data_IF_588541511793
#
_entry.id   IF_588541511793
#
_cell.length_a   1.000
_cell.length_b   1.000
_cell.length_c   1.000
_cell.angle_alpha   90.00
_cell.angle_beta   90.00
_cell.angle_gamma   90.00
#
_symmetry.space_group_name_H-M   'P 1'
#
loop_
_entity.id
_entity.type
_entity.pdbx_description
1 polymer ?
#
# COMPACT_ATOMS: atom_id res chain seq x y z
N UNK A 1 16.32 -12.80 -11.34
CA UNK A 1 15.16 -11.89 -11.22
C UNK A 1 14.47 -12.60 -10.48
N UNK A 2 13.49 -14.07 -10.81
CA UNK A 2 12.27 -14.47 -10.31
C UNK A 2 11.94 -15.26 -9.10
N UNK A 3 13.60 -15.65 -8.01
CA UNK A 3 13.75 -16.30 -7.09
C UNK A 3 13.84 -15.51 -5.88
N UNK A 4 13.12 -14.24 -6.00
CA UNK A 4 13.35 -13.22 -5.12
C UNK A 4 12.71 -13.48 -3.99
N UNK A 5 11.61 -14.54 -3.77
CA UNK A 5 11.14 -15.01 -2.45
C UNK A 5 11.81 -15.62 -1.62
N UNK A 6 12.22 -16.90 -2.30
CA UNK A 6 13.30 -17.34 -1.21
C UNK A 6 14.90 -16.91 -0.94
N UNK A 7 15.34 -15.31 -2.15
CA UNK A 7 16.34 -14.67 -1.35
C UNK A 7 16.27 -13.03 -1.32
N UNK A 8 15.62 -13.00 -1.19
CA UNK A 8 14.98 -11.18 -0.50
C UNK A 8 14.20 -11.90 0.90
N UNK A 9 14.82 -11.28 2.35
CA UNK A 9 13.36 -11.36 3.03
C UNK A 9 12.68 -10.73 3.15
N UNK A 10 12.50 -9.30 2.70
CA UNK A 10 10.98 -8.45 2.49
C UNK A 10 10.46 -8.77 1.98
N UNK A 11 10.53 -9.79 0.55
CA UNK A 11 9.79 -10.47 -0.23
C UNK A 11 9.16 -11.62 0.93
N UNK A 12 9.66 -12.55 1.34
CA UNK A 12 9.56 -13.25 2.27
C UNK A 12 8.26 -12.89 2.92
N UNK A 13 8.67 -11.92 3.92
CA UNK A 13 8.01 -11.33 4.96
C UNK A 13 6.24 -10.95 4.29
N UNK A 14 6.04 -10.48 2.86
CA UNK A 14 5.39 -9.84 2.23
C UNK A 14 4.25 -11.20 1.93
N UNK A 15 4.63 -11.88 1.44
CA UNK A 15 4.24 -13.41 0.86
C UNK A 15 3.57 -14.01 2.23
N UNK A 16 4.56 -14.01 3.26
CA UNK A 16 4.30 -14.56 4.53
C UNK A 16 3.02 -14.05 5.52
N UNK A 17 2.86 -12.50 5.00
CA UNK A 17 1.85 -11.79 5.54
C UNK A 17 0.26 -12.22 4.73
N UNK A 18 0.57 -12.33 3.88
CA UNK A 18 -0.78 -12.65 2.69
C UNK A 18 -1.54 -14.03 2.92
N UNK A 19 -0.48 -15.02 3.07
CA UNK A 19 -0.89 -16.13 3.70
C UNK A 19 -1.23 -15.87 4.93
N UNK A 20 -1.02 -15.78 5.91
CA UNK A 20 -1.61 -15.11 7.39
C UNK A 20 -2.68 -14.61 7.28
N UNK A 21 -2.65 -13.72 6.18
CA UNK A 21 -4.47 -12.80 6.17
C UNK A 21 -5.41 -13.00 5.57
N UNK A 22 -4.46 -13.60 4.13
CA UNK A 22 -5.52 -14.19 3.29
C UNK A 22 -5.97 -15.85 3.42
N UNK A 23 -5.60 -16.51 4.33
CA UNK A 23 -6.32 -17.87 4.33
C UNK A 23 -7.09 -17.63 5.63
N UNK A 24 -8.65 -18.71 4.55
CA UNK A 24 -9.59 -18.81 5.23
C UNK A 24 -9.65 -19.70 6.42
N UNK A 25 -8.48 -20.53 6.84
CA UNK A 25 -9.04 -21.21 8.32
C UNK A 25 -8.23 -20.06 9.11
N UNK A 26 -7.45 -19.27 8.81
CA UNK A 26 -6.73 -18.49 10.21
C UNK A 26 -7.44 -17.09 9.94
N UNK A 27 -8.10 -16.60 9.26
CA UNK A 27 -8.92 -15.63 8.91
C UNK A 27 -9.99 -15.49 8.71
N UNK A 28 -11.12 -14.66 9.26
CA UNK A 28 -12.57 -14.25 9.40
C UNK A 28 -12.12 -13.35 8.00
N UNK A 29 -13.80 -13.87 7.10
CA UNK A 29 -13.95 -12.89 6.21
C UNK A 29 -13.54 -11.16 6.43
N UNK A 30 -14.11 -10.46 7.63
CA UNK A 30 -13.60 -9.19 7.78
C UNK A 30 -12.23 -8.85 7.93
N UNK A 31 -11.19 -10.16 8.40
CA UNK A 31 -9.97 -9.49 8.22
C UNK A 31 -9.19 -9.97 7.04
N UNK A 32 -9.77 -10.74 6.11
CA UNK A 32 -9.70 -11.01 4.58
C UNK A 32 -9.65 -10.09 4.14
N UNK A 33 -10.73 -9.11 4.18
CA UNK A 33 -11.43 -8.09 3.47
C UNK A 33 -10.45 -6.81 3.50
N UNK A 34 -9.93 -6.83 4.79
CA UNK A 34 -9.35 -5.50 5.68
C UNK A 34 -7.81 -5.56 4.87
N UNK A 35 -6.90 -7.16 4.82
CA UNK A 35 -5.71 -7.27 4.30
C UNK A 35 -5.98 -7.17 2.84
N UNK A 36 -7.13 -7.94 2.27
CA UNK A 36 -6.89 -7.33 0.36
C UNK A 36 -6.73 -6.08 0.43
N UNK A 37 -7.64 -5.01 0.88
CA UNK A 37 -7.44 -3.19 1.25
C UNK A 37 -6.47 -2.71 1.31
N UNK A 38 -5.40 -3.57 2.23
CA UNK A 38 -4.24 -3.20 2.42
C UNK A 38 -3.17 -3.89 1.09
N UNK A 39 -3.48 -4.76 0.31
CA UNK A 39 -2.78 -5.66 -0.31
C UNK A 39 -2.52 -4.35 -1.60
N UNK A 40 -3.93 -3.64 -1.97
CA UNK A 40 -4.44 -2.69 -3.13
C UNK A 40 -3.79 -1.22 -2.91
N UNK A 41 -4.13 -1.00 -1.42
CA UNK A 41 -4.15 0.32 -1.29
C UNK A 41 -3.03 1.00 -0.40
N UNK A 42 -1.81 -0.20 0.22
CA UNK A 42 -0.90 -0.07 0.86
C UNK A 42 0.44 -0.96 0.46
N UNK A 43 0.64 -2.47 0.40
CA UNK A 43 1.44 -2.81 -0.70
C UNK A 43 1.46 -2.26 -1.73
N UNK A 44 2.44 -1.84 -2.79
CA UNK A 44 2.77 -1.42 -4.00
C UNK A 44 2.32 0.33 -4.19
N UNK A 45 2.40 0.94 -3.24
CA UNK A 45 1.88 2.38 -3.19
C UNK A 45 3.31 2.76 -2.74
N UNK A 46 4.20 2.59 -2.86
CA UNK A 46 5.51 3.22 -2.94
C UNK A 46 6.40 2.88 -4.47
N UNK A 47 6.19 2.14 -5.60
CA UNK A 47 6.16 1.21 -6.03
C UNK A 47 5.54 2.39 -6.64
N UNK A 48 4.12 2.63 -7.23
CA UNK A 48 3.64 3.63 -7.99
C UNK A 48 4.37 4.70 -7.85
N UNK A 49 4.21 5.30 -6.36
CA UNK A 49 4.83 7.00 -6.16
C UNK A 49 6.16 6.65 -7.16
N UNK A 50 7.11 5.76 -7.05
CA UNK A 50 8.34 5.73 -7.56
C UNK A 50 8.30 5.70 -8.97
N UNK A 51 7.14 5.23 -9.46
CA UNK A 51 7.54 5.31 -10.85
C UNK A 51 6.66 6.50 -11.51
N UNK A 52 5.92 7.53 -10.69
CA UNK A 52 5.31 8.80 -10.92
C UNK A 52 6.41 9.28 -11.11
N UNK A 53 7.28 9.17 -10.07
CA UNK A 53 8.64 10.09 -10.08
C UNK A 53 9.57 9.95 -11.28
N UNK A 54 9.03 9.10 -12.13
CA UNK A 54 10.29 9.07 -13.27
C UNK A 54 8.98 9.54 -14.05
N UNK A 55 7.62 10.01 -14.01
CA UNK A 55 6.57 10.52 -14.85
C UNK A 55 7.13 12.06 -14.67
N UNK A 56 7.40 12.51 -12.88
CA UNK A 56 7.40 14.16 -12.99
C UNK A 56 9.16 14.42 -13.73
N UNK A 57 9.72 13.66 -13.95
CA UNK A 57 11.03 13.57 -14.66
C UNK A 57 11.00 13.73 -16.41
N UNK A 58 10.06 14.04 -16.76
CA UNK A 58 9.22 13.01 -18.40
C UNK A 58 9.86 12.08 -18.51
N UNK A 59 10.49 11.08 -17.58
CA UNK A 59 11.08 9.82 -18.23
C UNK A 59 10.06 8.55 -18.60
N UNK A 60 10.61 7.82 -19.11
CA UNK A 60 9.65 6.05 -19.26
C UNK A 60 7.91 6.69 -19.74
N UNK A 61 7.37 7.27 -20.56
CA UNK A 61 6.25 7.90 -20.77
C UNK A 61 5.64 6.09 -21.18
N UNK A 62 5.95 5.55 -22.05
CA UNK A 62 4.75 4.02 -21.62
C UNK A 62 4.61 3.20 -20.16
N UNK A 63 5.67 3.20 -19.83
CA UNK A 63 5.91 2.94 -17.88
C UNK A 63 4.91 3.80 -17.29
N UNK A 64 5.11 4.85 -17.06
CA UNK A 64 4.23 6.10 -16.62
C UNK A 64 2.64 5.68 -16.80
N UNK A 65 2.70 6.24 -18.43
CA UNK A 65 1.22 5.76 -18.30
C UNK A 65 0.59 4.26 -18.01
N UNK A 66 1.39 3.65 -18.25
CA UNK A 66 0.29 2.28 -17.59
C UNK A 66 0.58 2.27 -16.12
N UNK A 67 1.46 2.57 -15.57
CA UNK A 67 1.58 2.89 -13.97
C UNK A 67 -0.25 3.42 -13.72
N UNK A 68 -0.37 4.99 -14.67
CA UNK A 68 -1.61 5.35 -14.01
C UNK A 68 -2.83 4.74 -14.04
N UNK A 69 -2.93 4.33 -15.44
CA UNK A 69 -4.15 3.41 -15.39
C UNK A 69 -4.19 2.09 -14.05
N UNK A 70 -3.02 1.61 -14.02
CA UNK A 70 -3.04 0.41 -13.00
C UNK A 70 -2.86 1.18 -11.56
N UNK A 71 -2.83 2.09 -11.41
CA UNK A 71 -3.03 3.21 -10.01
C UNK A 71 -4.25 3.18 -9.62
N UNK A 72 -5.22 3.65 -10.83
CA UNK A 72 -6.25 4.18 -10.98
C UNK A 72 -7.06 2.36 -10.41
N UNK A 73 -7.02 1.59 -11.09
CA UNK A 73 -7.88 0.52 -11.09
C UNK A 73 -7.58 0.25 -9.40
N UNK A 74 -6.49 -0.28 -8.85
CA UNK A 74 -6.28 -0.42 -7.63
C UNK A 74 -7.12 0.35 -6.43
N UNK A 75 -6.61 1.58 -6.68
CA UNK A 75 -7.75 2.57 -6.33
C UNK A 75 -9.13 2.33 -6.36
N UNK A 76 -9.52 1.77 -7.32
CA UNK A 76 -10.78 1.39 -7.32
C UNK A 76 -11.30 -0.13 -6.46
N UNK A 77 -10.23 -0.85 -7.26
CA UNK A 77 -10.38 -2.00 -5.73
C UNK A 77 -10.60 -2.12 -4.09
N UNK A 78 -9.28 -1.14 -3.88
CA UNK A 78 -9.42 -0.88 -2.72
C UNK A 78 -10.59 0.47 -2.24
N UNK A 79 -10.89 0.74 -2.95
CA UNK A 79 -12.49 1.44 -2.77
C UNK A 79 -14.03 0.14 -2.27
N UNK A 80 -13.89 -0.67 -3.33
CA UNK A 80 -14.46 -1.59 -3.17
C UNK A 80 -14.69 -2.51 -2.12
N UNK A 81 -13.41 -2.69 -1.36
CA UNK A 81 -12.78 -3.74 -0.42
C UNK A 81 -13.38 -2.84 0.78
N UNK A 82 -13.54 -1.10 1.26
CA UNK A 82 -14.14 -0.76 1.78
C UNK A 82 -15.60 -0.68 1.70
N UNK A 83 -16.38 -0.54 0.75
CA UNK A 83 -17.78 -0.55 1.09
C UNK A 83 -17.75 -1.52 1.04
N UNK A 84 -17.47 -2.89 0.82
CA UNK A 84 -18.20 -4.06 1.14
C UNK A 84 -18.14 -4.18 2.68
N UNK A 85 -16.55 -3.66 3.35
CA UNK A 85 -16.51 -4.09 4.49
C UNK A 85 -17.56 -2.62 5.52
N UNK A 86 -17.94 -1.97 5.25
CA UNK A 86 -18.94 -0.75 5.51
C UNK A 86 -20.25 -1.46 5.58
N UNK A 87 -20.46 -2.70 4.87
CA UNK A 87 -21.72 -3.45 5.32
C UNK A 87 -21.75 -5.16 5.96
N UNK A 88 -20.84 -4.64 6.70
CA UNK A 88 -20.63 -5.85 7.40
C UNK A 88 -21.20 -5.21 8.75
N UNK A 89 -21.80 -6.21 9.61
CA UNK A 89 -22.78 -6.18 10.95
C UNK A 89 -21.68 -6.00 12.02
N UNK A 90 -20.69 -7.11 11.81
CA UNK A 90 -19.54 -7.36 12.76
C UNK A 90 -18.37 -7.04 12.40
N UNK A 91 -17.99 -5.67 12.50
CA UNK A 91 -16.61 -4.77 12.41
C UNK A 91 -15.13 -5.68 13.10
N UNK A 92 -14.33 -5.27 12.73
CA UNK A 92 -13.14 -5.86 13.48
C UNK A 92 -12.59 -4.89 14.58
N UNK A 93 -12.25 -5.16 16.03
CA UNK A 93 -11.77 -4.22 16.98
C UNK A 93 -11.05 -3.43 16.27
N UNK A 94 -11.04 -2.32 16.75
CA UNK A 94 -9.71 -1.25 16.22
C UNK A 94 -8.07 -1.72 16.32
N UNK A 95 -7.88 -2.88 17.20
CA UNK A 95 -6.61 -3.01 17.76
C UNK A 95 -6.22 -4.19 16.70
N UNK A 96 -7.15 -5.02 15.85
CA UNK A 96 -7.05 -6.00 15.21
C UNK A 96 -7.04 -5.69 14.16
N UNK A 97 -7.60 -4.24 13.39
CA UNK A 97 -7.27 -3.41 12.03
C UNK A 97 -5.81 -2.61 12.13
N UNK A 98 -5.25 -2.09 13.36
CA UNK A 98 -3.74 -1.90 13.31
C UNK A 98 -3.07 -2.70 13.50
N UNK A 99 -3.38 -4.22 13.77
CA UNK A 99 -2.52 -4.95 13.40
C UNK A 99 -2.20 -5.47 12.01
N UNK A 100 -3.34 -5.18 11.38
CA UNK A 100 -3.18 -5.99 10.19
C UNK A 100 -2.46 -4.88 9.28
N UNK A 101 -2.53 -3.61 9.14
CA UNK A 101 -2.29 -2.14 8.48
C UNK A 101 -1.40 -1.82 8.81
N UNK A 102 -0.86 -1.90 9.74
CA UNK A 102 0.66 -1.25 11.00
C UNK A 102 1.96 -2.58 10.52
N UNK A 103 1.47 -3.47 10.25
CA UNK A 103 2.07 -4.98 9.65
C UNK A 103 2.58 -4.86 8.50
N UNK A 104 1.01 -4.43 7.28
CA UNK A 104 1.51 -4.17 6.19
C UNK A 104 2.64 -3.03 5.65
N UNK A 105 2.33 -1.48 6.17
CA UNK A 105 3.45 -0.39 6.54
C UNK A 105 4.49 -0.67 6.65
N UNK A 106 4.77 -1.38 7.86
CA UNK A 106 6.20 -2.24 8.07
C UNK A 106 6.90 -2.58 6.87
N UNK A 107 6.18 -3.66 6.31
CA UNK A 107 6.78 -4.72 5.44
C UNK A 107 6.73 -3.40 4.13
N UNK A 108 6.46 -2.74 4.04
CA UNK A 108 6.33 -2.21 2.41
C UNK A 108 7.47 -1.31 2.41
N UNK A 109 7.55 -0.49 3.83
CA UNK A 109 8.70 0.55 4.29
C UNK A 109 10.13 -0.02 3.95
N UNK A 110 9.91 -1.15 4.25
CA UNK A 110 11.18 -2.25 4.52
C UNK A 110 11.41 -2.54 2.87
N UNK A 111 10.18 -2.90 2.31
CA UNK A 111 10.97 -3.27 0.45
C UNK A 111 10.86 -2.02 -0.09
N UNK A 112 10.82 -0.76 0.04
CA UNK A 112 10.95 0.34 -0.67
C UNK A 112 12.64 0.77 -0.04
N UNK A 113 13.12 -0.13 1.15
CA UNK A 113 14.32 0.69 1.37
C UNK A 113 15.30 -0.53 0.83
N UNK A 114 14.73 -1.86 1.30
CA UNK A 114 15.97 -2.21 1.19
C UNK A 114 15.88 -3.57 -0.45
N UNK A 115 14.63 -3.73 -1.01
CA UNK A 115 14.63 -4.78 -2.37
C UNK A 115 14.57 -3.52 -3.48
N UNK A 116 13.96 -2.30 -3.30
CA UNK A 116 13.82 -1.27 -4.20
C UNK A 116 13.80 0.38 -3.62
N UNK A 117 15.40 0.22 -3.30
CA UNK A 117 15.70 1.15 -2.64
C UNK A 117 15.85 2.52 -3.64
N UNK A 118 14.69 3.57 -3.40
CA UNK A 118 14.29 4.56 -3.88
C UNK A 118 15.21 5.63 -3.73
N UNK A 119 16.24 5.83 -3.66
CA UNK A 119 17.35 6.63 -3.54
C UNK A 119 18.14 5.62 -4.83
N UNK A 120 18.05 4.83 -5.22
CA UNK A 120 18.83 4.94 -6.70
C UNK A 120 17.70 5.92 -8.10
N UNK A 121 16.96 6.28 -7.70
CA UNK A 121 16.18 7.15 -8.41
C UNK A 121 15.93 8.53 -8.20
N UNK A 122 16.53 8.67 -7.03
CA UNK A 122 16.91 10.14 -6.31
C UNK A 122 15.61 10.38 -5.80
N UNK A 123 15.00 9.68 -4.93
CA UNK A 123 13.86 9.95 -4.13
C UNK A 123 14.62 9.78 -2.24
N UNK A 124 13.87 9.99 -1.47
CA UNK A 124 14.38 10.10 0.16
C UNK A 124 13.61 8.65 0.46
N UNK A 125 14.09 7.66 1.44
CA UNK A 125 13.37 6.42 1.91
C UNK A 125 12.47 6.65 3.02
N UNK A 126 13.18 7.98 3.89
CA UNK A 126 11.84 8.27 4.54
C UNK A 126 10.51 9.20 4.47
N UNK A 127 11.02 9.96 3.07
CA UNK A 127 9.68 10.67 2.48
C UNK A 127 8.92 9.69 2.17
N UNK A 128 9.40 9.01 1.64
CA UNK A 128 8.92 7.42 1.05
C UNK A 128 7.96 6.72 1.61
N UNK A 129 8.77 6.73 3.24
CA UNK A 129 7.64 5.76 4.81
C UNK A 129 6.71 6.70 4.92
N UNK A 130 6.69 7.49 5.19
CA UNK A 130 5.95 8.89 5.32
C UNK A 130 5.02 8.67 4.30
N UNK A 131 5.13 8.31 3.28
CA UNK A 131 3.77 8.49 2.19
C UNK A 131 3.21 7.58 2.18
N UNK A 132 3.89 6.01 2.70
CA UNK A 132 2.92 4.77 3.05
C UNK A 132 2.13 5.32 4.27
N UNK A 133 2.66 5.44 5.07
CA UNK A 133 1.82 5.70 6.27
C UNK A 133 0.65 6.90 6.23
N UNK A 134 0.91 7.69 4.85
CA UNK A 134 0.08 8.27 4.25
C UNK A 134 -1.45 8.03 4.00
N UNK A 135 -0.81 6.75 3.24
CA UNK A 135 -1.82 5.90 2.76
C UNK A 135 -2.18 5.06 3.35
N UNK A 136 -1.87 4.83 4.35
CA UNK A 136 -2.52 3.73 5.47
C UNK A 136 -3.43 4.57 6.29
N UNK A 137 -3.42 5.96 6.39
CA UNK A 137 -4.53 6.64 7.38
C UNK A 137 -5.24 7.17 6.70
N UNK A 138 -5.32 7.18 5.47
CA UNK A 138 -6.06 7.10 3.68
C UNK A 138 -6.85 5.99 4.32
N UNK A 139 -6.62 4.91 3.91
CA UNK A 139 -7.27 3.51 4.17
C UNK A 139 -7.76 3.43 5.38
N UNK A 140 -7.61 3.75 6.67
CA UNK A 140 -8.31 3.74 8.15
C UNK A 140 -8.97 4.28 7.98
N UNK A 141 -9.13 5.71 7.47
CA UNK A 141 -9.96 6.86 7.44
C UNK A 141 -11.31 5.81 6.52
N UNK A 142 -11.02 5.31 5.29
CA UNK A 142 -11.77 4.78 4.38
C UNK A 142 -12.89 3.63 4.96
N UNK A 143 -12.12 2.96 6.53
CA UNK A 143 -12.03 1.70 6.63
C UNK A 143 -13.39 2.23 7.50
N UNK A 144 -13.52 3.49 7.82
CA UNK A 144 -14.29 4.28 8.68
C UNK A 144 -13.66 3.90 10.45
N UNK A 145 -11.90 4.16 10.17
CA UNK A 145 -11.22 4.10 11.64
C UNK A 145 -10.71 5.61 11.93
N UNK A 146 -9.88 6.27 12.82
CA UNK A 146 -9.18 7.29 13.01
C UNK A 146 -8.31 7.05 12.64
N UNK A 147 -7.26 7.94 12.08
CA UNK A 147 -5.67 8.09 11.44
C UNK A 147 -4.65 7.57 13.52
N UNK A 148 -4.38 6.63 12.20
CA UNK A 148 -2.92 6.08 13.15
C UNK A 148 -1.44 7.02 13.22
N UNK A 149 -0.84 7.16 12.04
CA UNK A 149 0.48 7.81 11.83
C UNK A 149 0.50 9.12 12.17
N UNK A 150 -0.72 9.93 11.44
CA UNK A 150 -1.37 11.15 11.56
C UNK A 150 0.11 11.75 10.72
N UNK A 151 0.40 11.33 9.97
CA UNK A 151 1.55 12.34 8.81
C UNK A 151 1.17 12.36 7.65
N UNK A 152 1.53 14.09 6.94
CA UNK A 152 0.75 14.29 5.82
C UNK A 152 1.58 13.90 4.64
N UNK A 153 0.88 14.14 3.55
CA UNK A 153 1.67 13.61 2.18
C UNK A 153 2.71 14.25 2.47
N UNK A 154 3.87 13.81 1.72
CA UNK A 154 5.09 14.81 1.31
C UNK A 154 5.63 14.45 0.13
N UNK A 155 4.74 14.61 -0.87
CA UNK A 155 4.72 14.69 -2.36
C UNK A 155 3.64 15.15 -2.64
N UNK A 156 3.75 16.66 -2.62
CA UNK A 156 2.71 17.22 -3.34
C UNK A 156 2.24 17.48 -4.60
N UNK A 157 2.91 16.88 -5.86
CA UNK A 157 2.69 15.90 -6.95
C UNK A 157 1.95 14.93 -7.13
N UNK A 158 1.99 13.97 -6.36
CA UNK A 158 1.32 12.51 -5.88
C UNK A 158 -0.24 13.34 -6.25
N UNK A 159 -1.16 14.39 -5.98
CA UNK A 159 -2.24 14.72 -6.27
C UNK A 159 -2.47 15.62 -6.67
N UNK A 160 -1.82 15.80 -7.89
CA UNK A 160 -1.80 16.64 -9.17
C UNK A 160 -2.34 15.72 -9.91
N UNK A 161 -1.42 14.46 -10.20
CA UNK A 161 -1.68 13.09 -10.77
C UNK A 161 -2.92 12.20 -11.05
N UNK A 162 -3.74 12.44 -9.99
CA UNK A 162 -4.92 11.97 -9.65
C UNK A 162 -6.29 13.20 -10.34
N UNK A 163 -5.83 14.50 -10.53
CA UNK A 163 -6.51 15.13 -11.05
C UNK A 163 -6.13 15.39 -13.10
N UNK A 164 -5.87 14.77 -13.28
CA UNK A 164 -5.89 14.61 -15.10
C UNK A 164 -6.93 13.47 -15.49
#
# INVERSE_FOLDING_TARGET
MLNAIDTIPCIQKKANWALKWCNREMSSFAERLVAFAAVEGIFFSGSFCSIFWLKKRGLMPGLSFSNELISRDEGMHCDFACLLYSKLVNRLPEERIREIIDSAVLIECQFISEALPVELIGMNSKLMSDYIKFCADRLLLALGYRKFYNVLNPFDWMEMISLQ
#
